data_IF_581490210754
#
_entry.id   IF_581490210754
#
_cell.length_a   1.000
_cell.length_b   1.000
_cell.length_c   1.000
_cell.angle_alpha   90.00
_cell.angle_beta   90.00
_cell.angle_gamma   90.00
#
_symmetry.space_group_name_H-M   'P 1'
#
loop_
_entity.id
_entity.type
_entity.pdbx_description
1 polymer ?
#
# COMPACT_ATOMS: atom_id res chain seq x y z
N UNK A 1 9.75 -23.67 -4.89
CA UNK A 1 8.71 -23.08 -6.19
C UNK A 1 9.35 -21.83 -6.60
N UNK A 2 9.65 -21.79 -7.87
CA UNK A 2 9.64 -20.34 -8.16
C UNK A 2 8.50 -19.48 -8.21
N UNK A 3 8.37 -18.35 -7.57
CA UNK A 3 7.27 -17.32 -7.51
C UNK A 3 7.75 -15.83 -8.23
N UNK A 4 7.06 -16.21 -9.45
CA UNK A 4 7.50 -14.25 -9.75
C UNK A 4 6.41 -13.23 -9.24
N UNK A 5 7.26 -12.20 -8.91
CA UNK A 5 6.56 -10.38 -8.27
C UNK A 5 6.61 -9.87 -9.32
N UNK A 6 6.13 -9.07 -9.98
CA UNK A 6 6.29 -8.04 -10.60
C UNK A 6 7.19 -7.16 -9.65
N UNK A 7 7.93 -6.80 -10.41
CA UNK A 7 8.55 -5.10 -9.78
C UNK A 7 7.89 -4.27 -10.27
N UNK A 8 7.83 -3.21 -9.11
CA UNK A 8 6.83 -2.32 -9.28
C UNK A 8 7.34 -0.73 -9.82
N UNK A 9 6.72 -0.06 -10.73
CA UNK A 9 7.40 1.13 -11.38
C UNK A 9 7.62 2.04 -10.02
N UNK A 10 7.47 2.10 -8.44
CA UNK A 10 7.54 2.67 -7.21
C UNK A 10 7.27 1.75 -6.47
N UNK A 11 8.56 1.85 -5.22
CA UNK A 11 8.50 1.64 -4.24
C UNK A 11 7.10 0.84 -4.11
N UNK A 12 7.13 -0.29 -3.05
CA UNK A 12 5.94 -0.99 -2.78
C UNK A 12 5.73 -1.14 -1.57
N UNK A 13 4.55 -0.90 -0.75
CA UNK A 13 3.87 -1.34 0.49
C UNK A 13 2.82 -2.00 0.71
N UNK A 14 2.99 -3.10 1.32
CA UNK A 14 1.66 -4.49 1.13
C UNK A 14 1.41 -3.57 2.85
N UNK A 15 -0.01 -3.55 2.85
CA UNK A 15 -0.37 -3.45 4.52
C UNK A 15 -1.82 -4.57 4.60
N UNK A 16 -0.82 -5.67 4.18
CA UNK A 16 -1.75 -7.34 4.41
C UNK A 16 -1.13 -7.68 5.91
N UNK A 17 -1.55 -8.02 6.69
CA UNK A 17 -1.47 -8.28 7.68
C UNK A 17 -0.03 -8.17 8.50
N UNK A 18 -0.54 -6.94 8.19
CA UNK A 18 0.58 -5.85 9.45
C UNK A 18 0.07 -6.10 11.05
N UNK A 19 0.83 -6.15 11.53
CA UNK A 19 0.39 -6.34 13.01
C UNK A 19 0.56 -5.01 13.54
N UNK A 20 0.85 -3.76 12.84
CA UNK A 20 1.34 -2.33 13.22
C UNK A 20 -0.14 -1.67 12.83
N UNK A 21 -0.36 -2.32 12.08
CA UNK A 21 -2.08 -1.40 11.86
C UNK A 21 -3.25 -1.73 12.48
N UNK A 22 -4.02 -1.26 12.96
CA UNK A 22 -5.29 -0.81 13.54
C UNK A 22 -6.54 -1.09 12.88
N UNK A 23 -6.36 -0.19 11.84
CA UNK A 23 -7.32 0.01 10.95
C UNK A 23 -6.98 0.52 9.34
N UNK A 24 -7.90 0.09 8.40
CA UNK A 24 -7.25 1.43 7.38
C UNK A 24 -8.73 1.55 6.56
N UNK A 25 -9.15 2.86 6.09
CA UNK A 25 -10.47 2.96 5.85
C UNK A 25 -10.05 3.92 4.26
N UNK A 26 -11.21 4.21 3.50
CA UNK A 26 -11.14 5.03 2.38
C UNK A 26 -12.14 6.34 2.36
N UNK A 27 -11.73 7.43 1.80
CA UNK A 27 -13.20 8.38 1.97
C UNK A 27 -14.16 7.68 0.97
N UNK A 28 -15.27 8.89 0.98
CA UNK A 28 -16.75 8.32 0.19
C UNK A 28 -15.82 8.34 -1.44
N UNK A 29 -14.99 9.52 -1.73
CA UNK A 29 -14.58 9.79 -3.12
C UNK A 29 -13.80 8.46 -3.60
N UNK A 30 -12.82 7.79 -2.96
CA UNK A 30 -11.82 6.51 -3.06
C UNK A 30 -10.80 7.51 -3.30
N UNK A 31 -10.68 9.02 -3.04
CA UNK A 31 -9.54 9.33 -3.63
C UNK A 31 -8.38 9.60 -2.20
N UNK A 32 -8.51 9.54 -0.74
CA UNK A 32 -7.77 9.43 -0.14
C UNK A 32 -7.96 8.30 1.03
N UNK A 33 -7.17 6.94 1.55
CA UNK A 33 -6.67 6.48 2.39
C UNK A 33 -6.55 7.38 3.50
N UNK A 34 -6.72 6.59 4.75
CA UNK A 34 -6.42 6.64 6.03
C UNK A 34 -5.63 5.32 6.70
N UNK A 35 -4.81 5.43 7.07
CA UNK A 35 -4.02 4.36 7.53
C UNK A 35 -4.29 4.53 9.25
N UNK A 36 -4.46 4.04 10.09
CA UNK A 36 -4.46 4.10 11.74
C UNK A 36 -3.25 2.55 11.98
N UNK A 37 -2.27 2.94 12.92
CA UNK A 37 -1.21 1.99 13.25
C UNK A 37 -1.77 1.85 15.21
N UNK A 38 -1.06 0.52 15.51
CA UNK A 38 -1.59 0.71 16.81
C UNK A 38 -0.74 0.97 17.58
N UNK A 39 0.55 1.79 17.43
CA UNK A 39 0.86 2.17 18.32
C UNK A 39 1.93 3.37 17.43
N UNK A 40 2.69 4.36 18.37
CA UNK A 40 3.38 5.35 18.37
C UNK A 40 5.02 4.75 17.21
N UNK A 41 5.16 3.73 17.58
CA UNK A 41 6.53 3.19 17.28
C UNK A 41 6.01 2.90 15.80
N UNK A 42 5.06 2.34 15.66
CA UNK A 42 4.90 1.85 14.46
C UNK A 42 4.28 2.54 13.46
N UNK A 43 3.65 3.47 13.79
CA UNK A 43 3.46 4.82 12.91
C UNK A 43 4.91 5.87 12.54
N UNK A 44 5.68 5.94 13.52
CA UNK A 44 6.78 6.17 13.11
C UNK A 44 8.02 6.02 12.36
N UNK A 45 7.56 4.34 12.42
CA UNK A 45 8.96 3.76 11.39
C UNK A 45 8.02 3.94 9.74
N UNK A 46 6.63 3.81 9.98
CA UNK A 46 6.22 4.10 8.02
C UNK A 46 6.36 5.31 7.47
N UNK A 47 5.84 6.30 9.02
CA UNK A 47 6.06 7.80 8.38
C UNK A 47 7.52 8.35 7.47
N UNK A 48 8.29 7.68 8.71
CA UNK A 48 9.90 7.78 8.36
C UNK A 48 10.40 7.04 7.02
N UNK A 49 9.79 6.13 6.82
CA UNK A 49 10.45 5.46 5.53
C UNK A 49 9.32 6.02 4.07
N UNK A 50 7.94 6.14 4.29
CA UNK A 50 7.22 6.57 3.29
C UNK A 50 7.60 8.11 2.95
N UNK A 51 7.57 8.93 3.77
CA UNK A 51 7.81 10.06 3.39
C UNK A 51 9.07 10.82 2.38
N UNK A 52 10.19 9.42 2.08
CA UNK A 52 11.33 10.01 1.59
C UNK A 52 11.15 9.47 0.50
N UNK A 53 9.69 8.88 -0.35
CA UNK A 53 9.27 8.41 -1.49
C UNK A 53 8.11 9.23 -2.09
N UNK A 54 8.47 10.37 -3.16
CA UNK A 54 7.55 11.19 -3.51
C UNK A 54 6.40 10.34 -4.26
N UNK A 55 6.46 9.25 -4.87
CA UNK A 55 5.52 8.27 -5.46
C UNK A 55 5.79 6.68 -4.30
N UNK A 56 4.60 6.08 -4.34
CA UNK A 56 4.92 4.96 -3.81
C UNK A 56 3.66 4.16 -4.89
N UNK A 57 3.53 2.94 -4.48
CA UNK A 57 2.27 1.79 -4.28
C UNK A 57 1.76 1.58 -3.01
N UNK A 58 0.69 1.59 -2.60
CA UNK A 58 0.30 0.51 -1.54
C UNK A 58 -0.47 -0.49 -2.05
N UNK A 59 -0.21 -1.65 -1.55
CA UNK A 59 -1.23 -2.60 -1.92
C UNK A 59 -2.13 -2.96 -0.96
N UNK A 60 -3.14 -3.36 -0.97
CA UNK A 60 -4.32 -3.37 -0.05
C UNK A 60 -5.54 -4.50 -0.26
N UNK A 61 -6.21 -5.42 0.13
CA UNK A 61 -7.72 -6.07 0.49
C UNK A 61 -8.87 -5.15 0.57
N UNK A 62 -8.63 -3.99 0.62
CA UNK A 62 -9.51 -3.08 1.35
C UNK A 62 -10.88 -2.77 -0.11
N UNK A 63 -11.78 -3.36 -0.35
CA UNK A 63 -12.72 -2.94 -0.95
C UNK A 63 -13.10 -1.75 -0.71
N UNK A 64 -13.02 -0.81 -1.53
CA UNK A 64 -13.58 0.33 -1.92
C UNK A 64 -12.70 1.89 -1.72
N UNK A 65 -11.27 1.54 -2.04
CA UNK A 65 -10.31 2.58 -2.59
C UNK A 65 -10.75 3.43 -3.90
N UNK A 66 -11.61 2.89 -4.60
CA UNK A 66 -11.95 3.18 -5.60
C UNK A 66 -13.47 2.58 -6.33
N UNK A 67 -14.11 3.24 -7.00
CA UNK A 67 -14.96 2.53 -7.79
C UNK A 67 -14.80 1.51 -8.76
N UNK A 68 -15.37 -0.22 -8.74
CA UNK A 68 -15.60 -1.30 -9.88
C UNK A 68 -14.81 -2.07 -9.57
N UNK A 69 -14.07 -2.79 -8.33
CA UNK A 69 -13.18 -3.59 -8.52
C UNK A 69 -13.85 -4.78 -7.76
N UNK A 70 -13.55 -6.33 -8.06
CA UNK A 70 -14.73 -7.45 -7.56
C UNK A 70 -14.25 -7.68 -6.27
N UNK A 71 -14.95 -8.36 -5.26
CA UNK A 71 -14.42 -9.19 -4.32
C UNK A 71 -13.01 -9.94 -4.27
N UNK A 72 -12.30 -9.51 -2.86
CA UNK A 72 -11.57 -10.91 -3.00
C UNK A 72 -9.57 -10.21 -4.29
N UNK A 73 -10.17 -9.51 -4.85
CA UNK A 73 -9.01 -9.19 -5.31
C UNK A 73 -8.07 -8.04 -4.61
N UNK A 74 -6.35 -8.04 -5.10
CA UNK A 74 -5.53 -7.01 -4.17
C UNK A 74 -5.88 -5.57 -5.33
N UNK A 75 -5.73 -4.62 -4.35
CA UNK A 75 -6.16 -3.37 -5.09
C UNK A 75 -4.60 -2.47 -4.67
N UNK A 76 -4.41 -1.97 -5.91
CA UNK A 76 -3.10 -1.13 -6.33
C UNK A 76 -3.34 0.35 -6.35
N UNK A 77 -2.78 1.21 -5.16
CA UNK A 77 -2.97 2.47 -5.01
C UNK A 77 -2.09 3.36 -5.11
N UNK A 78 -1.75 3.60 -5.81
CA UNK A 78 -0.57 4.96 -6.51
C UNK A 78 -0.69 6.26 -5.40
N UNK A 79 -0.31 6.46 -4.50
CA UNK A 79 -0.09 7.54 -3.37
C UNK A 79 0.66 8.65 -3.87
N UNK A 80 -0.06 9.81 -3.91
CA UNK A 80 1.29 10.89 -4.48
C UNK A 80 1.24 11.72 -3.80
N UNK A 81 0.48 11.97 -2.40
CA UNK A 81 1.03 12.44 -0.94
C UNK A 81 0.70 11.64 0.41
N UNK A 82 1.14 12.41 1.30
CA UNK A 82 1.15 11.85 2.88
C UNK A 82 1.55 12.96 3.73
N UNK A 83 0.25 12.78 4.54
CA UNK A 83 0.09 13.84 5.92
C UNK A 83 -0.18 13.78 7.21
N UNK A 84 1.03 13.06 8.08
CA UNK A 84 0.95 12.82 9.44
C UNK A 84 -0.21 13.51 10.54
N UNK A 85 -0.95 12.40 11.03
CA UNK A 85 -1.40 13.14 12.14
C UNK A 85 -0.87 12.05 13.67
N UNK A 86 0.06 12.72 14.10
CA UNK A 86 0.88 12.02 15.57
C UNK A 86 0.43 11.55 16.21
N UNK A 87 -0.81 12.74 16.92
CA UNK A 87 -1.58 12.08 18.34
C UNK A 87 -2.67 11.31 17.47
N UNK A 88 -2.99 10.93 16.65
CA UNK A 88 -3.53 9.60 16.49
C UNK A 88 -3.11 8.54 15.84
N UNK A 89 -1.49 7.94 15.43
CA UNK A 89 -1.21 7.04 15.10
C UNK A 89 -1.34 7.06 13.47
N UNK A 90 -1.64 8.30 12.62
CA UNK A 90 -2.31 8.08 11.76
C UNK A 90 -1.66 8.45 10.46
N UNK A 91 -1.68 8.27 9.37
CA UNK A 91 -0.94 8.80 8.14
C UNK A 91 -2.23 8.62 7.18
N UNK A 92 -2.98 9.85 6.21
CA UNK A 92 -3.39 10.01 5.77
C UNK A 92 -3.21 10.30 4.10
N UNK A 93 -2.98 9.55 2.91
CA UNK A 93 -2.55 9.54 1.70
C UNK A 93 -3.60 9.89 1.01
N UNK A 94 -3.28 10.74 -0.35
CA UNK A 94 -3.67 11.28 -1.15
C UNK A 94 -3.59 10.24 -2.34
N UNK A 95 -4.73 8.93 -2.75
CA UNK A 95 -3.98 8.28 -3.36
C UNK A 95 -4.90 8.08 -5.08
N UNK A 96 -4.68 7.12 -6.16
CA UNK A 96 -5.68 6.94 -7.24
C UNK A 96 -5.05 5.57 -7.11
N UNK A 97 -6.59 4.82 -7.60
CA UNK A 97 -6.59 3.34 -7.90
C UNK A 97 -5.89 3.05 -9.19
N UNK A 98 -4.89 2.25 -9.48
CA UNK A 98 -4.77 1.94 -10.74
C UNK A 98 -4.41 0.22 -10.91
N UNK A 99 -4.27 -0.18 -12.09
CA UNK A 99 -4.51 -1.36 -12.20
C UNK A 99 -2.88 -2.32 -12.07
N UNK A 100 -3.16 -3.39 -11.93
CA UNK A 100 -1.81 -4.16 -11.89
C UNK A 100 -0.55 -3.62 -12.78
N UNK A 101 -1.29 -3.77 -14.42
CA UNK A 101 -0.24 -3.56 -15.08
C UNK A 101 0.39 -1.79 -15.24
N UNK A 102 -0.10 -0.93 -14.28
CA UNK A 102 0.36 0.24 -14.49
C UNK A 102 1.12 0.31 -13.42
N UNK A 103 0.32 -0.39 -12.22
CA UNK A 103 1.55 -0.53 -11.14
C UNK A 103 2.68 -1.21 -11.25
N UNK A 104 3.12 -2.16 -12.16
CA UNK A 104 4.21 -3.22 -12.07
C UNK A 104 4.79 -2.61 -13.63
N UNK A 105 6.16 -3.18 -13.38
CA UNK A 105 7.36 -2.74 -14.49
C UNK A 105 7.20 -3.49 -15.48
N UNK A 106 6.72 -3.63 -16.68
CA UNK A 106 6.23 -4.67 -17.88
C UNK A 106 7.46 -5.55 -17.87
N UNK A 107 8.63 -5.18 -17.59
CA UNK A 107 10.17 -5.72 -17.96
C UNK A 107 10.70 -5.84 -16.89
N UNK A 108 10.35 -6.23 -15.82
CA UNK A 108 11.21 -6.70 -14.32
C UNK A 108 9.95 -7.31 -13.36
N UNK A 109 10.82 -8.97 -14.03
CA UNK A 109 10.35 -10.50 -12.84
C UNK A 109 11.17 -10.60 -12.14
N UNK A 110 10.93 -9.58 -10.79
CA UNK A 110 11.79 -10.09 -9.63
C UNK A 110 11.52 -11.77 -8.95
N UNK A 111 12.40 -12.62 -9.27
CA UNK A 111 12.62 -14.39 -9.22
C UNK A 111 13.08 -14.71 -7.60
N UNK A 112 12.42 -15.38 -7.22
CA UNK A 112 12.63 -15.67 -5.61
C UNK A 112 12.84 -16.99 -5.71
N UNK A 113 13.87 -18.11 -5.20
CA UNK A 113 13.74 -19.62 -5.20
C UNK A 113 13.66 -19.87 -3.93
N UNK A 114 12.19 -20.14 -4.02
CA UNK A 114 11.78 -20.35 -2.24
C UNK A 114 12.08 -22.05 -2.17
N UNK A 115 13.03 -22.22 -1.22
CA UNK A 115 13.77 -23.42 -0.70
C UNK A 115 12.59 -23.90 0.12
N UNK A 116 12.07 -25.43 0.39
CA UNK A 116 11.15 -26.28 0.87
C UNK A 116 11.96 -26.37 2.26
N UNK A 117 11.55 -25.64 3.39
CA UNK A 117 11.23 -26.24 4.34
C UNK A 117 10.51 -27.85 5.01
#
# INVERSE_FOLDING_TARGET
>A
AIVHFPAFNHPAVSLERSDFLSSVSCNAAGNTMIINFRDAKSWNIAYHDWKQHPKFIIISYLHGCGQGMGKGARDFHLVSAIRSVPSQNQIICTISTVKLEQAAHPDHNITFHVSKY
#
